data_IF_353883684832
#
_entry.id   IF_353883684832
#
_cell.length_a   1.000
_cell.length_b   1.000
_cell.length_c   1.000
_cell.angle_alpha   90.00
_cell.angle_beta   90.00
_cell.angle_gamma   90.00
#
_symmetry.space_group_name_H-M   'P 1'
#
loop_
_entity.id
_entity.type
_entity.pdbx_description
1 polymer ?
#
# COMPACT_ATOMS: atom_id res chain seq x y z
N UNK A 1 -2.60 6.56 22.93
CA UNK A 1 -2.03 5.42 23.79
C UNK A 1 -0.38 5.43 23.19
N UNK A 2 0.55 4.84 23.55
CA UNK A 2 1.59 4.71 22.96
C UNK A 2 1.67 3.56 21.69
N UNK A 3 2.18 3.52 20.49
CA UNK A 3 2.16 2.46 19.47
C UNK A 3 3.41 1.48 20.18
N UNK A 4 3.04 0.06 19.72
CA UNK A 4 3.89 -0.95 20.24
C UNK A 4 4.60 -1.85 19.22
N UNK A 5 3.77 -1.79 18.38
CA UNK A 5 4.63 -2.32 16.76
C UNK A 5 6.26 -2.33 16.78
N UNK A 6 6.47 -2.79 15.92
CA UNK A 6 8.15 -2.65 15.30
C UNK A 6 8.40 -1.50 14.26
N UNK A 7 7.45 -1.15 13.19
CA UNK A 7 7.33 -0.38 12.22
C UNK A 7 6.34 1.00 12.62
N UNK A 8 5.93 1.77 11.80
CA UNK A 8 4.89 2.50 11.63
C UNK A 8 3.74 1.59 11.07
N UNK A 9 2.06 2.16 11.48
CA UNK A 9 1.29 1.26 10.61
C UNK A 9 0.02 2.45 10.07
N UNK A 10 0.46 1.82 8.88
CA UNK A 10 -1.02 2.64 8.16
C UNK A 10 -2.41 2.29 7.96
N UNK A 11 -3.34 2.92 8.22
CA UNK A 11 -4.64 2.09 7.93
C UNK A 11 -5.23 2.17 6.09
N UNK A 12 -4.90 1.05 5.36
CA UNK A 12 -5.25 0.90 3.95
C UNK A 12 -6.61 1.05 3.75
N UNK A 13 -7.52 2.13 3.38
CA UNK A 13 -8.49 1.80 3.07
C UNK A 13 -9.62 1.46 1.72
N UNK A 14 -8.59 0.98 1.11
CA UNK A 14 -8.86 0.42 -0.29
C UNK A 14 -10.34 -0.62 -0.21
N UNK A 15 -10.53 -0.89 0.58
CA UNK A 15 -11.49 -1.86 0.74
C UNK A 15 -13.11 -1.29 1.27
N UNK A 16 -12.86 0.13 1.91
CA UNK A 16 -13.62 0.79 2.01
C UNK A 16 -14.59 1.38 0.85
N UNK A 17 -16.07 1.46 0.90
CA UNK A 17 -16.53 2.03 -0.27
C UNK A 17 -18.45 1.50 -0.78
N UNK A 18 -19.16 1.61 -1.63
CA UNK A 18 -20.09 1.51 -1.97
C UNK A 18 -20.04 0.18 -2.48
N UNK A 19 -20.73 -0.84 -1.92
CA UNK A 19 -21.03 -2.55 -2.10
C UNK A 19 -21.25 -2.56 -3.34
N UNK A 20 -21.63 -1.53 -4.71
CA UNK A 20 -21.65 -2.01 -5.68
C UNK A 20 -20.34 -1.99 -6.46
N UNK A 21 -19.37 -1.32 -6.08
CA UNK A 21 -18.15 -1.36 -6.26
C UNK A 21 -16.96 -1.89 -6.15
N UNK A 22 -15.99 -2.08 -7.76
CA UNK A 22 -14.99 -3.41 -7.10
C UNK A 22 -14.27 -3.05 -6.00
N UNK A 23 -13.42 -4.03 -6.03
CA UNK A 23 -12.71 -3.65 -4.35
C UNK A 23 -13.46 -3.62 -3.35
N UNK A 24 -14.84 -3.03 -3.12
CA UNK A 24 -15.29 -2.97 -1.57
C UNK A 24 -15.48 -3.92 -0.99
N UNK A 25 -15.65 -4.06 0.38
CA UNK A 25 -15.44 -5.31 1.25
C UNK A 25 -16.21 -4.34 2.70
N UNK A 26 -15.78 -3.55 2.73
CA UNK A 26 -16.47 -2.56 4.18
C UNK A 26 -17.50 -1.16 3.55
N UNK A 27 -18.76 -1.65 3.55
CA UNK A 27 -19.75 -0.85 2.77
C UNK A 27 -20.80 0.12 4.04
N UNK A 28 -20.66 -0.69 5.07
CA UNK A 28 -21.17 -0.05 6.48
C UNK A 28 -20.11 1.29 6.86
N UNK A 29 -20.69 2.33 6.83
CA UNK A 29 -20.25 3.40 7.56
C UNK A 29 -19.71 3.61 9.07
N UNK A 30 -20.64 2.52 10.12
CA UNK A 30 -20.37 1.67 11.07
C UNK A 30 -19.18 0.95 11.02
N UNK A 31 -18.87 -0.23 10.61
CA UNK A 31 -18.05 -1.15 10.86
C UNK A 31 -16.41 0.03 9.72
N UNK A 32 -16.42 0.92 9.23
CA UNK A 32 -15.57 2.00 8.91
C UNK A 32 -15.31 2.43 10.03
N UNK A 33 -15.70 2.78 11.09
CA UNK A 33 -15.79 3.82 11.95
C UNK A 33 -15.04 2.79 13.38
N UNK A 34 -15.66 1.39 13.09
CA UNK A 34 -15.32 0.13 14.53
C UNK A 34 -14.23 -0.15 13.72
N UNK A 35 -13.93 -0.06 12.80
CA UNK A 35 -12.06 -0.06 12.13
C UNK A 35 -11.02 0.58 12.65
N UNK A 36 -11.55 1.69 12.23
CA UNK A 36 -10.60 2.88 12.91
C UNK A 36 -10.66 3.21 14.76
N UNK A 37 -11.31 2.90 15.65
CA UNK A 37 -11.41 2.60 16.54
C UNK A 37 -10.55 1.70 17.32
N UNK A 38 -10.06 0.27 16.37
CA UNK A 38 -9.35 -0.56 16.92
C UNK A 38 -7.71 0.15 16.39
N UNK A 39 -7.78 0.56 15.45
CA UNK A 39 -6.32 1.55 15.02
C UNK A 39 -5.98 2.43 15.52
N UNK A 40 -6.64 2.91 15.79
CA UNK A 40 -6.66 4.24 16.80
C UNK A 40 -5.99 4.02 17.97
N UNK A 41 -7.01 2.60 18.57
CA UNK A 41 -6.62 2.12 19.97
C UNK A 41 -5.45 1.80 20.31
N UNK A 42 -4.72 0.94 19.12
CA UNK A 42 -3.49 0.52 19.03
C UNK A 42 -2.61 1.70 18.71
N UNK A 43 -3.00 3.16 18.62
CA UNK A 43 -1.71 4.11 19.02
C UNK A 43 -1.60 4.72 17.43
N UNK A 44 -2.16 4.22 16.36
CA UNK A 44 -1.96 4.80 14.99
C UNK A 44 -2.98 5.93 14.38
N UNK A 45 -2.56 6.54 13.79
CA UNK A 45 -3.35 7.75 12.95
C UNK A 45 -3.50 8.05 11.27
N UNK A 46 -2.24 7.16 10.52
CA UNK A 46 -2.15 7.51 8.95
C UNK A 46 -3.63 7.04 8.50
N UNK A 47 -3.89 7.11 7.57
CA UNK A 47 -4.97 6.70 6.68
C UNK A 47 -5.03 6.93 5.04
N UNK A 48 -4.77 5.97 4.60
CA UNK A 48 -4.22 5.68 3.07
C UNK A 48 -5.35 5.33 2.42
N UNK A 49 -5.73 6.26 1.37
CA UNK A 49 -6.68 5.62 0.44
C UNK A 49 -6.20 6.44 -1.11
N UNK A 50 -7.07 6.69 -2.61
CA UNK A 50 -6.98 6.80 -3.68
C UNK A 50 -8.30 7.53 -4.70
N UNK A 51 -7.69 8.22 -5.19
CA UNK A 51 -9.15 8.35 -6.32
C UNK A 51 -9.76 7.34 -7.01
N UNK A 52 -8.81 6.33 -7.06
CA UNK A 52 -9.47 5.21 -7.62
C UNK A 52 -9.71 3.90 -6.69
N UNK A 53 -10.05 4.31 -5.70
CA UNK A 53 -10.16 2.99 -4.76
C UNK A 53 -11.51 3.23 -4.60
N UNK A 54 -12.49 1.94 -5.02
CA UNK A 54 -13.68 1.69 -5.11
C UNK A 54 -14.57 2.74 -5.85
N UNK A 55 -13.82 2.65 -7.33
CA UNK A 55 -14.46 4.11 -8.36
C UNK A 55 -14.48 5.26 -7.53
N UNK A 56 -13.84 5.75 -6.32
CA UNK A 56 -13.85 7.18 -6.02
C UNK A 56 -14.61 7.04 -4.42
N UNK A 57 -15.27 6.11 -4.38
CA UNK A 57 -16.29 6.29 -3.16
C UNK A 57 -15.44 5.88 -1.83
N UNK A 58 -14.36 5.26 -1.77
CA UNK A 58 -13.60 4.66 -0.36
C UNK A 58 -12.80 6.45 0.17
N UNK A 59 -13.01 7.35 -1.13
CA UNK A 59 -12.82 8.99 -0.29
C UNK A 59 -14.11 9.85 0.87
N UNK A 60 -15.23 9.20 -0.06
CA UNK A 60 -16.53 9.54 0.28
C UNK A 60 -16.53 9.19 1.28
N UNK A 61 -16.55 7.90 1.58
CA UNK A 61 -16.82 7.03 3.09
C UNK A 61 -15.93 8.03 4.11
N UNK A 62 -14.86 7.62 3.49
CA UNK A 62 -13.74 8.41 4.76
C UNK A 62 -14.37 9.83 4.89
N UNK A 63 -14.72 10.73 4.07
CA UNK A 63 -15.09 11.89 4.25
C UNK A 63 -16.87 12.24 4.83
N UNK A 64 -17.27 11.07 5.52
CA UNK A 64 -18.58 11.21 6.31
C UNK A 64 -18.33 10.31 7.73
N UNK A 65 -17.28 10.24 8.09
CA UNK A 65 -17.04 9.69 9.34
C UNK A 65 -15.75 10.83 10.25
N UNK A 66 -16.05 11.85 10.02
CA UNK A 66 -15.48 13.03 10.68
C UNK A 66 -14.05 12.86 10.83
N UNK A 67 -13.22 12.27 10.22
CA UNK A 67 -12.09 11.63 10.27
C UNK A 67 -10.95 12.72 10.81
N UNK A 68 -10.95 14.38 10.52
CA UNK A 68 -10.28 15.04 11.51
C UNK A 68 -10.32 14.93 12.62
N UNK A 69 -11.90 15.38 13.55
CA UNK A 69 -12.31 15.36 14.66
C UNK A 69 -11.64 13.79 15.29
N UNK A 70 -11.26 12.83 14.73
CA UNK A 70 -10.56 11.81 15.22
C UNK A 70 -9.59 11.80 15.59
N UNK A 71 -8.56 12.96 14.72
CA UNK A 71 -7.21 13.43 14.68
C UNK A 71 -6.50 12.18 13.54
N UNK A 72 -7.56 11.79 12.59
CA UNK A 72 -6.52 11.07 11.74
C UNK A 72 -5.91 11.84 10.87
N UNK A 73 -4.55 11.25 10.14
CA UNK A 73 -4.13 11.93 9.10
C UNK A 73 -4.10 11.61 8.02
N UNK A 74 -4.97 12.24 7.12
CA UNK A 74 -5.22 11.31 5.76
C UNK A 74 -4.23 11.72 4.39
N UNK A 75 -4.38 10.35 3.82
CA UNK A 75 -3.01 10.48 2.61
C UNK A 75 -3.94 10.10 1.10
N UNK A 76 -4.20 10.80 0.39
CA UNK A 76 -4.40 10.05 -0.94
C UNK A 76 -3.75 10.45 -1.77
N UNK A 77 -4.37 9.43 -3.20
CA UNK A 77 -3.32 9.52 -4.55
C UNK A 77 -4.13 9.86 -6.35
N UNK A 78 -3.38 10.37 -7.21
CA UNK A 78 -3.91 10.29 -8.04
C UNK A 78 -3.09 8.92 -9.09
N UNK A 79 -3.62 7.88 -9.86
CA UNK A 79 -3.20 7.45 -10.60
C UNK A 79 -3.66 8.01 -11.98
N UNK A 80 -2.34 8.36 -12.87
CA UNK A 80 -2.73 8.29 -14.13
C UNK A 80 -3.11 7.23 -15.11
N UNK A 81 -4.21 7.25 -15.62
CA UNK A 81 -5.28 6.23 -16.23
C UNK A 81 -5.78 6.40 -17.87
N UNK A 82 -5.42 5.56 -18.84
CA UNK A 82 -5.59 5.93 -20.46
C UNK A 82 -6.87 4.74 -20.43
N UNK A 83 -7.99 4.82 -20.62
CA UNK A 83 -9.03 3.88 -21.17
C UNK A 83 -9.69 4.73 -22.40
N UNK A 84 -8.87 4.17 -23.50
CA UNK A 84 -9.71 4.98 -25.02
C UNK A 84 -11.38 4.80 -24.64
N UNK A 85 -11.80 6.57 -24.80
CA UNK A 85 -13.53 6.75 -24.61
C UNK A 85 -13.79 6.35 -23.61
N UNK A 86 -12.90 6.03 -21.99
CA UNK A 86 -13.58 6.08 -21.04
C UNK A 86 -12.51 6.89 -19.88
N UNK A 87 -11.16 6.80 -19.96
CA UNK A 87 -11.16 7.56 -18.90
C UNK A 87 -9.61 8.08 -19.55
N UNK A 88 -9.53 9.43 -19.29
CA UNK A 88 -8.13 10.01 -19.51
C UNK A 88 -7.97 11.07 -18.39
N UNK A 89 -6.84 10.61 -17.85
CA UNK A 89 -6.06 11.05 -16.31
C UNK A 89 -4.62 11.23 -16.60
N UNK A 90 -4.03 12.42 -16.87
CA UNK A 90 -2.90 12.14 -17.13
C UNK A 90 -2.30 13.09 -15.75
N UNK A 91 -1.19 13.30 -15.46
CA UNK A 91 -0.24 14.19 -14.71
C UNK A 91 0.54 15.47 -15.23
N UNK A 92 -0.67 16.00 -16.12
CA UNK A 92 -0.82 17.49 -16.34
C UNK A 92 -0.92 18.42 -15.35
N UNK A 93 -0.33 19.53 -15.39
CA UNK A 93 -1.27 20.70 -14.09
C UNK A 93 -2.66 20.67 -13.89
N UNK A 94 -3.09 20.68 -15.11
CA UNK A 94 -4.99 21.04 -15.21
C UNK A 94 -5.39 19.95 -14.20
N UNK A 95 -4.90 18.38 -14.87
CA UNK A 95 -5.88 17.46 -14.09
C UNK A 95 -5.07 17.23 -12.92
N UNK A 96 -3.98 17.01 -12.18
CA UNK A 96 -3.23 17.71 -11.14
C UNK A 96 -4.52 17.75 -10.13
N UNK A 97 -4.49 19.63 -10.16
CA UNK A 97 -5.32 19.86 -9.65
C UNK A 97 -7.13 19.72 -9.58
N UNK A 98 -7.76 19.44 -10.82
CA UNK A 98 -9.13 19.13 -11.15
C UNK A 98 -9.26 17.80 -10.00
N UNK A 99 -8.24 16.79 -10.14
CA UNK A 99 -8.48 15.95 -9.68
C UNK A 99 -7.88 15.63 -7.93
N UNK A 100 -7.35 16.28 -7.48
CA UNK A 100 -6.88 16.74 -5.94
C UNK A 100 -7.97 17.21 -5.36
N UNK A 101 -8.53 18.23 -6.42
CA UNK A 101 -9.87 19.20 -5.90
C UNK A 101 -10.76 18.20 -5.44
N UNK A 102 -11.01 17.21 -6.23
CA UNK A 102 -12.56 16.16 -6.43
C UNK A 102 -12.22 15.26 -5.08
N UNK A 103 -10.58 15.25 -4.56
CA UNK A 103 -10.06 14.13 -3.68
C UNK A 103 -9.93 14.66 -2.32
N UNK A 104 -9.75 16.09 -2.69
CA UNK A 104 -10.59 17.05 -1.28
C UNK A 104 -11.68 16.82 -0.52
N UNK A 105 -13.08 17.51 -2.12
CA UNK A 105 -14.12 17.34 -1.68
C UNK A 105 -14.64 16.20 -1.06
N UNK A 106 -14.25 15.13 -1.68
CA UNK A 106 -14.95 13.70 -1.37
C UNK A 106 -14.63 13.03 0.10
N UNK A 107 -13.19 13.44 0.57
CA UNK A 107 -12.28 13.52 1.73
C UNK A 107 -13.32 15.07 2.30
N UNK A 108 -13.72 16.02 2.23
CA UNK A 108 -14.44 16.42 2.72
C UNK A 108 -13.32 17.44 4.08
N UNK A 109 -12.45 17.73 3.26
CA UNK A 109 -10.97 18.52 3.68
C UNK A 109 -10.56 19.57 3.06
N UNK A 110 -9.89 20.42 2.92
CA UNK A 110 -9.29 21.65 2.53
C UNK A 110 -7.46 21.26 2.48
N UNK A 111 -7.27 20.26 3.24
CA UNK A 111 -5.91 20.28 2.85
C UNK A 111 -5.47 18.50 3.73
N UNK A 112 -4.57 17.96 2.88
CA UNK A 112 -4.69 16.30 3.62
C UNK A 112 -3.18 16.53 3.66
N UNK A 113 -2.88 15.23 4.84
CA UNK A 113 -1.46 15.19 5.31
C UNK A 113 -0.48 15.17 4.19
N UNK A 114 -0.60 13.82 2.94
CA UNK A 114 0.33 13.63 2.06
C UNK A 114 -0.80 13.30 1.09
N UNK A 115 0.10 13.91 -0.36
CA UNK A 115 -0.75 13.24 -1.41
C UNK A 115 0.69 12.61 -2.33
N UNK A 116 0.01 11.56 -2.96
CA UNK A 116 0.80 11.00 -3.84
C UNK A 116 0.58 11.13 -5.66
N UNK A 117 1.57 10.89 -6.32
CA UNK A 117 1.70 10.04 -7.78
C UNK A 117 1.66 8.62 -7.17
N UNK A 118 0.14 7.96 -8.15
CA UNK A 118 0.08 6.78 -7.48
C UNK A 118 0.94 5.78 -8.65
N UNK A 119 1.50 6.21 -9.49
CA UNK A 119 2.65 5.60 -10.39
C UNK A 119 2.98 6.53 -11.67
N UNK A 120 3.59 5.78 -12.65
CA UNK A 120 4.18 7.13 -13.79
C UNK A 120 3.58 7.14 -14.12
N UNK A 121 3.64 8.62 -14.87
CA UNK A 121 3.11 9.01 -15.76
C UNK A 121 4.35 9.20 -17.04
N UNK A 122 4.47 8.38 -18.00
CA UNK A 122 5.64 8.76 -18.67
C UNK A 122 5.01 9.51 -20.18
N UNK A 123 3.69 10.38 -20.03
CA UNK A 123 3.70 10.62 -20.78
C UNK A 123 3.48 12.24 -20.69
N UNK A 124 3.81 12.86 -19.81
CA UNK A 124 3.99 14.39 -19.18
C UNK A 124 5.20 14.34 -18.98
N UNK A 125 6.60 15.32 -19.15
CA UNK A 125 7.73 15.47 -18.56
C UNK A 125 7.51 15.58 -17.14
N UNK A 126 8.69 15.09 -16.09
CA UNK A 126 8.96 14.91 -14.96
C UNK A 126 8.69 16.32 -14.05
N UNK A 127 9.53 17.21 -15.14
CA UNK A 127 9.76 18.34 -15.03
C UNK A 127 8.53 19.61 -15.00
N UNK A 128 7.31 18.99 -15.62
CA UNK A 128 5.92 19.90 -15.67
C UNK A 128 5.15 18.98 -14.53
N UNK A 129 5.45 18.23 -14.36
CA UNK A 129 4.26 17.21 -13.38
C UNK A 129 5.05 18.16 -11.96
N UNK A 130 5.94 18.14 -11.60
CA UNK A 130 6.98 18.55 -10.74
C UNK A 130 6.78 19.79 -9.78
N UNK A 131 6.74 20.86 -11.27
CA UNK A 131 6.45 21.73 -10.66
C UNK A 131 4.67 22.55 -10.35
N UNK A 132 4.06 21.51 -10.91
CA UNK A 132 2.64 21.54 -10.64
C UNK A 132 2.37 20.87 -9.25
N UNK A 133 2.99 20.07 -8.85
CA UNK A 133 3.04 19.40 -7.70
C UNK A 133 3.47 20.87 -6.09
N UNK A 134 4.27 21.07 -6.85
CA UNK A 134 5.13 22.05 -5.99
C UNK A 134 4.20 23.58 -5.92
N UNK A 135 3.13 23.83 -7.10
CA UNK A 135 2.64 25.23 -6.91
C UNK A 135 1.19 24.85 -5.73
N UNK A 136 0.94 23.08 -6.29
CA UNK A 136 0.03 22.79 -5.58
C UNK A 136 0.00 22.73 -4.14
N UNK A 137 1.24 22.41 -3.79
CA UNK A 137 1.83 22.20 -2.07
C UNK A 137 2.29 24.03 -1.25
N UNK A 138 2.52 24.77 -2.79
CA UNK A 138 2.53 26.27 -2.15
C UNK A 138 1.24 26.99 -1.63
N UNK A 139 0.04 26.38 -2.52
CA UNK A 139 -1.29 26.92 -2.62
C UNK A 139 -1.65 25.98 -1.16
N UNK A 140 -0.90 25.25 -0.73
CA UNK A 140 -1.57 24.45 0.80
C UNK A 140 -2.42 23.35 1.17
N UNK A 141 -2.35 23.02 -0.28
CA UNK A 141 -3.39 21.78 -0.32
C UNK A 141 -3.32 20.74 0.15
N UNK A 142 -1.46 20.39 0.44
CA UNK A 142 -0.82 18.70 1.40
C UNK A 142 0.29 19.20 2.01
N UNK A 143 0.51 18.83 2.81
CA UNK A 143 2.11 18.96 3.84
C UNK A 143 3.23 18.19 3.27
N UNK A 144 2.98 17.03 2.72
CA UNK A 144 3.63 15.89 2.71
C UNK A 144 3.55 15.72 1.26
N UNK A 145 4.84 15.42 -0.01
CA UNK A 145 4.18 14.45 -0.98
C UNK A 145 5.07 13.31 -0.94
N UNK A 146 4.76 12.21 -1.96
CA UNK A 146 4.50 11.13 -2.07
C UNK A 146 4.78 10.21 -3.70
N UNK A 147 5.28 9.22 -3.61
CA UNK A 147 5.45 8.62 -5.10
C UNK A 147 5.43 7.26 -4.71
N UNK A 148 4.36 6.77 -5.46
CA UNK A 148 4.56 4.75 -5.59
C UNK A 148 5.03 4.60 -7.14
N UNK A 149 5.14 3.50 -7.11
CA UNK A 149 5.47 2.54 -8.36
C UNK A 149 6.18 3.35 -9.53
N UNK A 150 7.21 3.79 -9.15
CA UNK A 150 8.13 4.25 -9.56
C UNK A 150 9.04 3.51 -9.79
N UNK A 151 9.95 3.32 -10.53
CA UNK A 151 11.69 2.75 -11.39
C UNK A 151 12.65 3.48 -9.98
N UNK A 152 13.40 2.88 -9.34
CA UNK A 152 14.66 3.70 -8.79
C UNK A 152 15.38 4.63 -9.00
N UNK A 153 15.16 4.64 -10.72
CA UNK A 153 16.21 5.84 -11.46
C UNK A 153 15.19 6.72 -11.97
N UNK A 154 14.31 6.65 -11.58
CA UNK A 154 12.44 7.42 -12.11
C UNK A 154 12.56 8.38 -10.55
N UNK A 155 12.43 7.94 -9.40
CA UNK A 155 12.81 8.38 -8.21
C UNK A 155 14.42 9.48 -7.79
N UNK A 156 15.48 8.91 -8.48
CA UNK A 156 16.60 9.96 -8.16
C UNK A 156 16.56 10.97 -9.53
N UNK A 157 15.79 10.38 -10.76
CA UNK A 157 15.50 11.79 -11.51
C UNK A 157 14.35 13.40 -11.15
N UNK A 158 13.28 12.19 -10.12
CA UNK A 158 12.57 13.43 -9.66
C UNK A 158 12.68 13.98 -8.53
N UNK A 159 14.31 13.97 -7.85
CA UNK A 159 14.48 13.87 -6.65
C UNK A 159 15.43 14.93 -7.20
N UNK A 160 16.00 15.02 -8.65
CA UNK A 160 17.73 15.62 -9.15
C UNK A 160 16.30 16.75 -9.80
N UNK A 161 15.27 16.85 -10.31
CA UNK A 161 14.07 17.95 -11.00
C UNK A 161 13.59 18.69 -9.41
N UNK A 162 13.19 18.21 -8.44
CA UNK A 162 12.76 18.79 -7.81
C UNK A 162 14.18 19.73 -6.99
N UNK A 163 15.28 19.27 -6.77
CA UNK A 163 16.40 19.92 -5.78
C UNK A 163 16.62 21.05 -6.49
N UNK A 164 17.24 20.89 -7.86
CA UNK A 164 17.77 21.63 -8.93
C UNK A 164 16.83 23.40 -9.23
N UNK A 165 15.78 22.65 -9.23
CA UNK A 165 14.48 24.20 -8.87
C UNK A 165 13.48 24.76 -7.79
N UNK A 166 14.56 23.75 -6.30
CA UNK A 166 13.70 24.22 -5.16
C UNK A 166 12.30 24.04 -4.85
N UNK A 167 11.66 22.83 -5.22
CA UNK A 167 10.67 22.26 -5.56
C UNK A 167 10.65 21.33 -4.06
N UNK A 168 9.00 21.00 -3.38
CA UNK A 168 9.22 19.96 -2.45
C UNK A 168 9.72 18.18 -3.27
N UNK A 169 10.20 17.79 -2.25
CA UNK A 169 10.87 16.72 -2.59
C UNK A 169 9.69 15.51 -2.14
N UNK A 170 9.87 14.35 -2.90
CA UNK A 170 9.11 13.43 -2.26
C UNK A 170 9.53 12.86 -0.64
N UNK A 171 8.83 13.11 0.48
CA UNK A 171 9.63 12.11 1.60
C UNK A 171 9.38 10.65 1.69
N UNK A 172 8.12 10.32 0.56
CA UNK A 172 7.45 8.70 1.03
C UNK A 172 7.65 8.30 -0.36
N UNK A 173 7.98 6.69 -0.38
CA UNK A 173 7.85 5.86 -1.71
C UNK A 173 6.95 5.03 -1.00
N UNK A 174 5.83 4.65 -1.62
CA UNK A 174 4.82 3.74 -1.61
C UNK A 174 5.02 2.57 -2.17
N UNK A 175 5.23 1.04 -1.68
CA UNK A 175 6.01 -0.12 -2.82
C UNK A 175 5.25 -1.07 -2.55
N UNK A 176 5.17 -1.99 -3.67
CA UNK A 176 5.69 -3.42 -3.51
C UNK A 176 6.30 -4.20 -2.65
N UNK A 177 6.10 -4.96 -1.08
CA UNK A 177 7.32 -5.69 -0.79
C UNK A 177 6.63 -6.77 0.23
N UNK A 178 7.04 -7.78 0.12
CA UNK A 178 6.48 -8.87 0.86
C UNK A 178 7.74 -9.88 1.32
N UNK A 179 7.39 -11.09 1.95
CA UNK A 179 8.61 -12.26 2.04
C UNK A 179 8.77 -12.78 0.56
N UNK A 180 7.35 -12.82 -0.03
CA UNK A 180 8.04 -13.39 -1.82
C UNK A 180 8.18 -12.69 -2.70
N UNK A 181 8.00 -11.22 -2.38
CA UNK A 181 8.43 -10.26 -2.95
C UNK A 181 9.36 -8.76 -2.71
N UNK A 182 10.45 -9.06 -3.17
CA UNK A 182 11.80 -8.44 -2.86
C UNK A 182 12.82 -7.67 -3.77
N UNK A 183 11.39 -7.41 -4.94
CA UNK A 183 12.17 -6.48 -6.17
C UNK A 183 12.94 -5.54 -5.38
N UNK A 184 12.55 -4.94 -4.88
CA UNK A 184 12.71 -3.32 -4.50
C UNK A 184 14.55 -3.35 -3.29
N UNK A 185 14.40 -4.22 -2.84
CA UNK A 185 16.00 -4.40 -2.12
C UNK A 185 16.79 -3.95 -2.89
N UNK A 186 17.57 -4.96 -3.69
CA UNK A 186 18.69 -4.37 -4.99
C UNK A 186 18.88 -2.92 -5.21
N UNK A 187 17.86 -1.85 -5.55
CA UNK A 187 18.09 -0.91 -6.24
C UNK A 187 17.28 -0.07 -5.30
N UNK A 188 15.88 -0.09 -5.08
CA UNK A 188 14.88 1.19 -4.60
C UNK A 188 14.99 1.16 -3.24
N UNK A 189 15.59 0.75 -2.37
CA UNK A 189 15.92 0.91 -1.06
C UNK A 189 17.23 2.11 -0.74
N UNK A 190 18.30 0.97 -1.49
CA UNK A 190 19.55 2.03 -1.34
C UNK A 190 18.89 3.50 -1.86
N UNK A 191 18.81 3.78 -2.92
CA UNK A 191 17.90 5.01 -3.93
C UNK A 191 17.31 5.43 -2.62
N UNK A 192 16.16 5.29 -2.08
CA UNK A 192 15.94 6.04 -0.74
C UNK A 192 16.14 6.24 0.27
N UNK A 193 17.28 5.49 0.73
CA UNK A 193 17.73 5.58 1.93
C UNK A 193 19.46 6.47 1.34
N UNK A 194 19.44 7.04 0.01
CA UNK A 194 20.58 7.88 -0.73
C UNK A 194 19.67 9.57 -0.45
N UNK A 195 18.39 9.38 -0.59
CA UNK A 195 17.52 10.52 -0.88
C UNK A 195 16.59 10.93 0.86
N UNK A 196 17.25 10.41 1.81
CA UNK A 196 16.25 10.36 3.28
C UNK A 196 14.63 10.22 2.71
N UNK A 197 14.19 9.28 1.86
CA UNK A 197 12.66 8.89 1.42
C UNK A 197 12.57 7.62 2.40
N UNK A 198 10.93 7.44 3.03
CA UNK A 198 10.48 6.85 3.81
C UNK A 198 9.89 6.04 2.60
N UNK A 199 9.81 4.30 3.69
CA UNK A 199 8.82 3.00 2.88
C UNK A 199 7.99 2.68 2.90
N UNK A 200 6.93 3.28 2.23
CA UNK A 200 5.72 2.67 2.74
C UNK A 200 5.21 1.51 2.28
N UNK A 201 5.28 0.34 2.48
CA UNK A 201 5.45 -1.02 2.50
C UNK A 201 3.46 -1.62 2.41
N UNK A 202 3.32 -2.04 0.59
CA UNK A 202 1.96 -2.42 0.52
C UNK A 202 1.85 -4.03 0.23
N UNK A 203 1.09 -4.47 0.61
CA UNK A 203 0.71 -6.31 0.45
C UNK A 203 1.57 -7.17 1.21
N UNK A 204 1.46 -6.66 2.40
CA UNK A 204 2.48 -7.13 3.55
C UNK A 204 1.98 -8.81 3.63
N UNK A 205 0.75 -9.29 3.74
CA UNK A 205 -0.11 -10.36 2.84
C UNK A 205 0.18 -10.75 1.25
N UNK A 206 0.65 -10.18 0.48
CA UNK A 206 0.49 -10.19 -0.79
C UNK A 206 -0.89 -10.37 -0.84
N UNK A 207 -1.83 -9.54 -1.10
CA UNK A 207 -3.41 -9.48 -1.07
C UNK A 207 -4.53 -10.46 -0.42
N UNK A 208 -3.48 -11.43 0.64
CA UNK A 208 -4.34 -12.44 1.38
C UNK A 208 -4.13 -14.09 0.39
N UNK A 209 -2.72 -14.05 -0.41
CA UNK A 209 -2.05 -15.31 -0.75
C UNK A 209 -1.66 -15.39 -0.02
N UNK A 210 -0.92 -14.97 1.10
CA UNK A 210 0.15 -15.80 2.01
C UNK A 210 -0.76 -15.91 3.49
N UNK A 211 -2.09 -16.00 3.62
CA UNK A 211 -2.68 -16.65 4.55
C UNK A 211 -2.34 -18.04 4.64
N UNK A 212 -2.25 -18.83 3.67
CA UNK A 212 -2.10 -20.14 3.52
C UNK A 212 -3.92 -20.67 3.13
N UNK A 213 -4.65 -19.85 2.88
CA UNK A 213 -6.01 -20.13 2.15
C UNK A 213 -5.98 -20.72 0.87
N UNK A 214 -5.21 -20.65 -0.14
CA UNK A 214 -4.89 -21.33 -1.49
C UNK A 214 -3.99 -22.37 -0.95
N UNK A 215 -3.79 -22.99 -1.67
CA UNK A 215 -2.83 -24.18 -2.30
C UNK A 215 -3.07 -24.39 -3.99
N UNK A 216 -1.99 -25.26 -4.54
CA UNK A 216 -1.79 -25.52 -6.07
C UNK A 216 -3.74 -26.18 -6.23
N UNK A 217 -4.37 -26.96 -5.81
CA UNK A 217 -5.50 -27.84 -5.62
C UNK A 217 -6.62 -26.84 -5.62
N UNK A 218 -6.43 -25.54 -5.45
CA UNK A 218 -7.85 -24.68 -5.02
C UNK A 218 -8.53 -24.22 -6.22
N UNK A 219 -9.65 -24.83 -6.69
CA UNK A 219 -10.44 -25.10 -7.62
C UNK A 219 -11.23 -23.71 -7.87
N UNK A 220 -11.91 -23.43 -6.34
CA UNK A 220 -12.68 -22.42 -6.32
C UNK A 220 -12.24 -21.49 -5.41
N UNK A 221 -12.74 -19.60 -5.28
CA UNK A 221 -12.24 -18.48 -4.58
C UNK A 221 -13.42 -18.06 -3.73
N UNK A 222 -13.54 -17.67 -2.67
CA UNK A 222 -14.75 -16.43 -2.50
C UNK A 222 -14.73 -15.76 -3.04
N UNK A 223 -16.06 -15.17 -3.62
CA UNK A 223 -16.76 -14.19 -4.55
C UNK A 223 -16.36 -13.20 -4.00
N UNK A 224 -15.80 -11.91 -4.64
CA UNK A 224 -15.65 -10.49 -4.16
C UNK A 224 -14.36 -10.73 -3.57
N UNK A 225 -13.41 -11.66 -3.85
CA UNK A 225 -12.22 -11.96 -2.79
C UNK A 225 -11.36 -11.40 -3.73
N UNK A 226 -9.82 -10.87 -3.01
CA UNK A 226 -8.98 -10.30 -3.78
C UNK A 226 -8.21 -11.28 -4.93
N UNK A 227 -8.86 -12.43 -5.02
CA UNK A 227 -8.11 -13.57 -5.78
C UNK A 227 -9.01 -13.98 -6.78
N UNK A 228 -10.74 -13.29 -6.80
CA UNK A 228 -11.91 -14.06 -7.39
C UNK A 228 -11.26 -13.08 -9.21
N UNK A 229 -11.24 -14.73 -9.98
CA UNK A 229 -10.60 -14.13 -11.51
C UNK A 229 -12.22 -13.51 -11.89
N UNK A 230 -13.53 -12.97 -11.40
CA UNK A 230 -14.53 -12.55 -12.47
C UNK A 230 -14.07 -10.96 -12.13
N UNK A 231 -13.25 -10.57 -11.11
CA UNK A 231 -12.88 -9.41 -10.87
C UNK A 231 -11.73 -8.68 -11.57
N UNK A 232 -11.28 -7.78 -12.27
CA UNK A 232 -10.18 -7.00 -12.68
C UNK A 232 -9.04 -6.86 -11.79
N UNK A 233 -9.52 -6.86 -10.48
CA UNK A 233 -8.27 -6.92 -9.17
C UNK A 233 -7.92 -8.33 -8.95
N UNK A 234 -8.84 -8.84 -9.14
CA UNK A 234 -8.50 -10.92 -8.83
C UNK A 234 -7.65 -11.21 -10.04
N UNK A 235 -8.41 -10.79 -11.44
CA UNK A 235 -7.14 -11.38 -12.59
C UNK A 235 -5.66 -10.83 -12.18
N UNK A 236 -5.30 -9.54 -11.96
CA UNK A 236 -4.16 -8.98 -11.61
C UNK A 236 -3.38 -9.80 -10.47
N UNK A 237 -4.21 -9.61 -9.02
CA UNK A 237 -3.40 -10.44 -8.07
C UNK A 237 -2.78 -11.93 -8.38
N UNK A 238 -4.19 -12.75 -9.37
CA UNK A 238 -3.93 -13.83 -10.08
C UNK A 238 -2.39 -13.91 -11.01
N UNK A 239 -2.49 -13.35 -12.10
CA UNK A 239 -0.97 -12.58 -12.62
C UNK A 239 0.33 -12.52 -11.91
N UNK A 240 0.28 -11.88 -10.83
CA UNK A 240 0.98 -11.93 -9.53
C UNK A 240 1.85 -13.22 -9.20
N UNK A 241 0.43 -13.66 -8.55
CA UNK A 241 1.08 -14.66 -7.62
C UNK A 241 0.63 -16.25 -8.05
N UNK A 242 -0.24 -16.29 -8.57
CA UNK A 242 -1.17 -17.34 -8.74
C UNK A 242 -0.53 -18.46 -9.65
N UNK A 243 0.60 -18.85 -9.73
CA UNK A 243 1.50 -20.18 -10.12
C UNK A 243 2.65 -20.96 -9.80
N UNK A 244 2.76 -22.02 -9.65
CA UNK A 244 3.33 -22.88 -9.36
C UNK A 244 4.64 -22.76 -8.11
N UNK A 245 5.05 -21.63 -9.02
CA UNK A 245 6.36 -21.20 -8.28
C UNK A 245 6.13 -20.34 -6.83
N UNK A 246 4.91 -19.74 -6.89
CA UNK A 246 4.65 -19.18 -5.75
C UNK A 246 3.44 -20.45 -4.70
N UNK A 247 3.08 -21.19 -5.32
CA UNK A 247 2.65 -22.08 -4.78
C UNK A 247 3.55 -23.10 -3.83
N UNK A 248 4.69 -23.09 -4.59
CA UNK A 248 5.85 -24.09 -4.01
C UNK A 248 6.61 -23.40 -2.75
N UNK A 249 6.50 -22.48 -3.30
CA UNK A 249 6.84 -21.15 -1.99
C UNK A 249 6.57 -20.89 -0.44
N UNK A 250 4.55 -20.98 -0.80
CA UNK A 250 3.87 -21.01 0.26
C UNK A 250 3.78 -22.26 1.07
N UNK A 251 4.39 -23.79 0.48
CA UNK A 251 4.37 -24.86 0.52
C UNK A 251 5.47 -24.59 2.40
N UNK A 252 6.60 -24.68 1.24
CA UNK A 252 8.14 -24.05 2.19
C UNK A 252 7.59 -23.58 3.41
N UNK A 253 7.19 -22.38 3.51
CA UNK A 253 6.60 -21.68 4.25
C UNK A 253 5.72 -21.98 5.14
N UNK A 254 4.82 -23.00 5.08
CA UNK A 254 3.57 -23.55 5.75
C UNK A 254 3.90 -24.40 6.29
N UNK A 255 5.25 -25.66 6.18
CA UNK A 255 5.77 -26.57 7.00
C UNK A 255 6.28 -25.67 7.98
N UNK A 256 7.32 -24.89 7.75
CA UNK A 256 7.84 -24.41 9.14
C UNK A 256 7.24 -23.52 9.83
N UNK A 257 5.95 -22.74 9.40
CA UNK A 257 5.05 -22.05 10.50
C UNK A 257 4.35 -22.87 11.24
N UNK A 258 3.82 -24.50 10.68
CA UNK A 258 3.06 -25.39 11.43
C UNK A 258 3.78 -25.95 12.54
N UNK A 259 5.12 -26.02 12.17
CA UNK A 259 6.29 -26.58 12.83
C UNK A 259 6.91 -25.51 14.68
N UNK A 260 6.21 -24.54 14.05
CA UNK A 260 6.75 -23.43 15.03
C UNK A 260 5.41 -23.06 16.25
N UNK A 261 4.37 -23.42 15.58
CA UNK A 261 2.48 -23.36 15.85
C UNK A 261 2.29 -21.67 15.73
N UNK A 262 2.40 -20.96 14.34
CA UNK A 262 2.42 -20.34 14.15
C UNK A 262 1.68 -20.09 12.36
N UNK A 263 0.81 -19.08 12.77
CA UNK A 263 -0.45 -18.84 11.68
C UNK A 263 0.55 -17.98 10.05
N UNK A 264 0.38 -18.80 9.17
CA UNK A 264 1.05 -17.98 7.72
C UNK A 264 0.74 -16.30 7.97
N UNK A 265 -0.08 -15.81 8.24
CA UNK A 265 -0.40 -14.84 8.37
C UNK A 265 0.55 -13.85 9.39
N UNK A 266 0.53 -14.17 10.48
CA UNK A 266 1.43 -13.81 11.78
C UNK A 266 2.90 -14.05 10.77
N UNK A 267 2.83 -15.03 10.59
CA UNK A 267 4.38 -14.93 9.90
C UNK A 267 4.43 -13.59 8.86
N UNK A 268 3.83 -13.79 8.20
CA UNK A 268 3.74 -12.88 6.87
C UNK A 268 4.34 -10.92 7.64
N UNK A 269 3.30 -10.80 8.58
CA UNK A 269 3.76 -9.46 8.94
C UNK A 269 4.83 -9.68 10.25
N UNK A 270 5.09 -10.39 11.17
CA UNK A 270 6.48 -10.36 12.14
C UNK A 270 7.60 -10.24 10.46
N UNK A 271 7.72 -10.82 9.40
CA UNK A 271 8.82 -10.97 8.71
C UNK A 271 8.87 -9.61 8.32
N UNK A 272 7.86 -8.49 8.11
CA UNK A 272 7.61 -7.21 7.39
C UNK A 272 8.63 -6.67 8.20
N UNK A 273 8.11 -6.76 9.88
CA UNK A 273 8.19 -6.13 10.94
C UNK A 273 9.45 -6.40 11.60
N UNK A 274 10.39 -7.48 10.94
CA UNK A 274 11.43 -7.95 12.15
C UNK A 274 12.32 -8.08 11.14
N UNK A 275 12.10 -8.48 10.04
CA UNK A 275 13.38 -9.35 9.37
C UNK A 275 13.57 -9.19 7.77
N UNK A 276 12.55 -7.92 7.44
CA UNK A 276 12.55 -7.16 6.21
C UNK A 276 14.05 -5.69 6.55
N UNK A 277 14.22 -5.18 5.35
CA UNK A 277 15.11 -4.14 5.28
C UNK A 277 14.08 -2.88 5.53
N UNK A 278 13.35 -2.70 5.99
CA UNK A 278 12.39 -2.07 6.25
C UNK A 278 12.40 -1.54 8.37
N UNK A 279 13.18 0.01 8.38
CA UNK A 279 13.16 0.44 9.77
C UNK A 279 12.71 1.64 9.94
N UNK A 280 12.39 1.57 11.23
CA UNK A 280 11.21 2.83 11.91
C UNK A 280 12.05 4.32 11.95
N UNK A 281 13.68 3.61 12.34
CA UNK A 281 14.24 4.64 12.01
C UNK A 281 14.45 5.64 11.10
N UNK A 282 14.24 5.26 9.60
CA UNK A 282 13.88 5.87 8.54
C UNK A 282 12.55 6.29 8.39
N UNK A 283 11.51 6.38 8.95
CA UNK A 283 10.31 6.58 9.10
C UNK A 283 9.37 5.53 8.46
N UNK A 284 10.03 4.51 7.69
CA UNK A 284 9.11 3.34 7.11
C UNK A 284 7.72 2.97 8.02
N UNK A 285 6.80 2.56 6.88
CA UNK A 285 5.66 2.02 7.29
C UNK A 285 5.03 0.96 6.81
N UNK A 286 4.01 -0.17 7.54
CA UNK A 286 3.49 -1.36 6.74
C UNK A 286 1.82 -0.60 6.53
N UNK A 287 1.26 -0.89 5.48
CA UNK A 287 0.11 -0.75 5.04
C UNK A 287 -0.56 -1.88 5.36
N UNK A 288 -1.55 -2.10 6.70
CA UNK A 288 -2.38 -3.19 6.60
C UNK A 288 -3.99 -2.59 5.79
N UNK A 289 -4.80 -3.43 5.24
CA UNK A 289 -5.89 -3.33 4.78
C UNK A 289 -6.99 -4.51 5.67
N UNK A 290 -8.38 -4.17 5.60
CA UNK A 290 -8.86 -5.03 6.54
C UNK A 290 -10.09 -5.57 5.52
N UNK A 291 -10.34 -6.24 5.27
CA UNK A 291 -11.91 -6.46 5.19
C UNK A 291 -13.51 -6.99 6.27
N UNK A 292 -13.20 -7.17 7.51
CA UNK A 292 -13.71 -7.17 8.76
C UNK A 292 -12.50 -6.15 9.81
N UNK A 293 -13.91 -6.66 11.24
CA UNK A 293 -13.06 -5.88 12.47
C UNK A 293 -11.91 -6.90 12.80
N UNK A 294 -12.44 -8.49 12.86
CA UNK A 294 -11.38 -9.24 13.25
C UNK A 294 -9.97 -9.41 12.34
N UNK A 295 -9.86 -9.26 11.16
CA UNK A 295 -8.92 -9.25 10.55
C UNK A 295 -7.52 -7.66 10.99
N UNK A 296 -8.20 -6.53 11.09
CA UNK A 296 -7.59 -5.35 11.36
C UNK A 296 -6.49 -5.67 13.33
N UNK A 297 -7.60 -6.66 13.54
CA UNK A 297 -7.44 -6.72 15.41
C UNK A 297 -6.39 -7.57 15.35
N UNK A 298 -6.35 -8.70 14.52
CA UNK A 298 -5.47 -9.91 14.77
C UNK A 298 -4.37 -9.58 13.63
N UNK A 299 -4.50 -8.20 12.82
CA UNK A 299 -3.23 -7.87 12.46
C UNK A 299 -2.34 -6.91 13.41
N UNK A 300 -2.92 -5.81 13.87
CA UNK A 300 -2.24 -5.25 14.82
C UNK A 300 -1.81 -6.31 16.07
N UNK A 301 -2.24 -7.12 16.11
CA UNK A 301 -1.85 -8.17 17.06
C UNK A 301 -0.54 -8.46 16.88
N UNK A 302 -0.97 -8.76 15.67
CA UNK A 302 0.66 -9.92 15.04
C UNK A 302 1.66 -8.43 14.74
N UNK A 303 1.79 -8.06 14.22
CA UNK A 303 2.27 -6.58 14.43
C UNK A 303 3.32 -5.69 15.23
N UNK A 304 2.74 -6.56 16.55
CA UNK A 304 2.65 -6.10 18.18
C UNK A 304 3.81 -7.38 18.67
N UNK A 305 3.90 -8.53 17.74
CA UNK A 305 4.75 -9.95 18.39
C UNK A 305 6.19 -9.33 18.23
N UNK A 306 6.78 -10.05 18.78
CA UNK A 306 8.74 -10.13 18.42
C UNK A 306 8.78 -10.89 17.57
N UNK A 307 10.11 -10.69 16.85
CA UNK A 307 10.79 -11.53 15.81
C UNK A 307 10.79 -12.75 15.94
N UNK A 308 10.33 -13.51 14.00
CA UNK A 308 10.05 -15.25 14.33
C UNK A 308 11.35 -16.11 14.61
N UNK A 309 11.01 -17.37 15.13
CA UNK A 309 11.83 -18.25 15.16
C UNK A 309 12.87 -18.01 14.06
N UNK A 310 14.00 -18.50 14.12
CA UNK A 310 15.01 -18.61 13.15
C UNK A 310 14.94 -19.60 12.19
N UNK A 311 14.38 -20.49 11.98
CA UNK A 311 13.92 -22.14 10.98
C UNK A 311 12.73 -21.60 10.32
N UNK A 312 12.37 -20.47 10.55
CA UNK A 312 10.83 -19.86 10.04
C UNK A 312 11.30 -18.43 9.24
N UNK A 313 12.53 -18.16 9.25
CA UNK A 313 13.33 -16.82 8.85
C UNK A 313 13.59 -17.73 7.23
N UNK A 314 14.83 -18.66 7.91
CA UNK A 314 15.33 -19.34 6.55
C UNK A 314 14.73 -19.50 5.73
N UNK A 315 13.28 -20.34 6.20
CA UNK A 315 12.51 -21.22 4.85
C UNK A 315 11.76 -20.03 4.22
N UNK A 316 11.22 -18.89 4.77
CA UNK A 316 11.02 -17.28 3.78
C UNK A 316 11.94 -17.05 2.87
N UNK A 317 13.11 -16.91 3.09
CA UNK A 317 14.64 -16.65 2.59
C UNK A 317 14.45 -18.12 1.45
N UNK A 318 14.57 -19.21 1.78
CA UNK A 318 14.28 -19.78 0.65
C UNK A 318 13.26 -20.05 -0.58
N UNK A 319 11.97 -19.98 0.17
CA UNK A 319 10.89 -19.32 -0.70
C UNK A 319 10.68 -18.33 -1.47
N UNK A 320 12.02 -16.96 -1.00
CA UNK A 320 11.93 -16.44 -1.99
C UNK A 320 12.67 -16.54 -3.19
N UNK A 321 13.91 -17.29 -2.93
CA UNK A 321 14.82 -17.67 -3.84
C UNK A 321 13.88 -18.24 -5.09
N UNK A 322 13.06 -19.04 -4.27
CA UNK A 322 12.09 -20.01 -5.33
C UNK A 322 11.31 -19.10 -6.65
N UNK A 323 11.08 -17.99 -5.90
CA UNK A 323 10.18 -17.16 -6.66
C UNK A 323 11.28 -15.72 -7.22
N UNK A 324 12.02 -15.24 -6.74
CA UNK A 324 13.04 -14.45 -7.32
C UNK A 324 12.92 -14.08 -8.77
N UNK A 325 13.21 -15.05 -9.73
CA UNK A 325 13.02 -14.92 -11.11
C UNK A 325 11.81 -14.79 -11.95
N UNK A 326 10.68 -14.70 -11.10
CA UNK A 326 9.26 -14.86 -11.40
C UNK A 326 8.49 -14.10 -10.99
N UNK A 327 9.38 -12.91 -10.11
CA UNK A 327 8.94 -11.88 -9.34
C UNK A 327 8.19 -10.38 -9.89
N UNK A 328 6.97 -10.42 -10.39
CA UNK A 328 6.88 -9.20 -11.39
C UNK A 328 7.74 -7.97 -10.70
N UNK A 329 7.82 -7.18 -11.51
CA UNK A 329 8.39 -5.36 -11.57
C UNK A 329 7.31 -4.79 -10.19
N UNK A 330 8.16 -3.84 -9.04
CA UNK A 330 7.84 -3.34 -8.63
C UNK A 330 6.68 -2.00 -8.79
N UNK A 331 7.33 -1.36 -10.25
CA UNK A 331 7.03 -0.35 -11.10
C UNK A 331 5.96 -0.68 -11.80
N UNK A 332 5.70 0.42 -12.64
CA UNK A 332 4.11 0.21 -13.54
C UNK A 332 5.26 0.68 -14.97
#
# INVERSE_FOLDING_TARGET
MSQKSALNVVMGAMTFGAADKDGSRVHDLKDVEKILDVFQAHGHTEVDTARVYCGGTSEEYLGKINWQERGLRMETKLYPARVPGVINISHSPEDLRKFLEQSLKALNTKKLDMWYLHGPDRTVPYEVTMKAINDLHKEGYFDRFGISNYMSWEVAEIVGICRSNGYIQPTVYQGLYNAIHRNVEPELFPCLRKFGISFYEFNPLGGGFFTGRYNANTEAVEEGSRFDPKRFQGQSYRKRYWNEHYFKALDIIKDAADKAGLTMSEVALRWVSHHSLMKREFGDAVLIGASSLKHIEQNLIDLEKGPLPEDVVKALDEAWLVVAAYASPYFH
#
